data_IF_640416902481
#
_entry.id   IF_640416902481
#
_cell.length_a   1.000
_cell.length_b   1.000
_cell.length_c   1.000
_cell.angle_alpha   90.00
_cell.angle_beta   90.00
_cell.angle_gamma   90.00
#
_symmetry.space_group_name_H-M   'P 1'
#
loop_
_entity.id
_entity.type
_entity.pdbx_description
1 polymer ?
#
# COMPACT_ATOMS: atom_id res chain seq x y z
N UNK A 1 -69.70 -28.74 36.33
CA UNK A 1 -67.78 -28.65 35.86
C UNK A 1 -68.01 -28.42 34.30
N UNK A 2 -66.99 -27.05 34.33
CA UNK A 2 -66.98 -26.35 33.44
C UNK A 2 -65.84 -26.59 32.44
N UNK A 3 -66.52 -26.14 31.05
CA UNK A 3 -65.72 -26.85 29.53
C UNK A 3 -64.36 -25.21 29.40
N UNK A 4 -63.38 -25.72 29.09
CA UNK A 4 -62.48 -24.77 28.93
C UNK A 4 -62.50 -24.77 27.72
N UNK A 5 -62.47 -23.66 27.00
CA UNK A 5 -62.17 -23.50 25.41
C UNK A 5 -60.61 -22.96 25.21
N UNK A 6 -59.35 -24.04 24.53
CA UNK A 6 -58.38 -24.32 24.12
C UNK A 6 -58.11 -22.82 23.16
N UNK A 7 -57.91 -22.06 23.66
CA UNK A 7 -57.38 -21.55 22.13
C UNK A 7 -55.47 -21.25 21.80
N UNK A 8 -55.85 -22.39 20.56
CA UNK A 8 -54.33 -22.22 20.04
C UNK A 8 -54.22 -20.79 19.55
N UNK A 9 -53.29 -20.12 19.84
CA UNK A 9 -52.18 -19.31 19.53
C UNK A 9 -51.21 -20.08 18.39
N UNK A 10 -51.27 -19.66 16.85
CA UNK A 10 -50.18 -20.03 16.20
C UNK A 10 -49.70 -19.08 15.50
N UNK A 11 -48.37 -18.85 16.54
CA UNK A 11 -47.82 -17.80 15.59
C UNK A 11 -46.67 -18.32 14.77
N UNK A 12 -47.10 -17.21 13.69
CA UNK A 12 -46.55 -17.48 12.34
C UNK A 12 -44.59 -16.75 12.82
N UNK A 13 -44.05 -17.80 13.06
CA UNK A 13 -43.27 -17.55 12.61
C UNK A 13 -42.70 -17.20 10.92
N UNK A 14 -42.37 -16.00 10.79
CA UNK A 14 -41.89 -15.50 9.32
C UNK A 14 -40.46 -16.37 9.35
N UNK A 15 -39.74 -16.50 8.56
CA UNK A 15 -38.28 -16.45 7.90
C UNK A 15 -37.53 -15.26 7.89
N UNK A 16 -36.62 -14.77 8.68
CA UNK A 16 -35.98 -13.35 8.79
C UNK A 16 -35.00 -14.06 7.21
N UNK A 17 -35.38 -13.26 6.06
CA UNK A 17 -34.70 -13.40 4.84
C UNK A 17 -33.49 -12.65 5.58
N UNK A 18 -32.32 -13.34 5.74
CA UNK A 18 -30.77 -12.39 5.89
C UNK A 18 -30.48 -11.80 4.14
N UNK A 19 -31.01 -10.77 4.07
CA UNK A 19 -29.80 -10.44 2.72
C UNK A 19 -28.91 -10.93 2.85
N UNK A 20 -27.82 -11.30 2.16
CA UNK A 20 -26.94 -11.31 2.22
C UNK A 20 -26.53 -9.64 1.71
N UNK A 21 -25.98 -9.02 2.64
CA UNK A 21 -25.05 -7.70 2.28
C UNK A 21 -24.53 -8.12 1.33
N UNK A 22 -24.22 -7.95 -0.05
CA UNK A 22 -23.75 -7.66 -1.07
C UNK A 22 -22.19 -6.48 -1.00
N UNK A 23 -21.72 -5.74 0.09
CA UNK A 23 -21.11 -5.59 0.73
C UNK A 23 -19.90 -5.41 -0.40
N UNK A 24 -18.86 -4.71 -0.20
CA UNK A 24 -17.75 -4.56 -0.81
C UNK A 24 -16.62 -5.60 -0.49
N UNK A 25 -16.11 -6.92 -1.11
CA UNK A 25 -15.15 -7.96 -0.17
C UNK A 25 -14.28 -7.99 -1.29
N UNK A 26 -12.81 -8.12 -0.96
CA UNK A 26 -11.97 -8.39 -1.16
C UNK A 26 -11.99 -9.87 -1.52
N UNK A 27 -11.69 -10.64 -3.00
CA UNK A 27 -11.10 -11.68 -3.19
C UNK A 27 -10.41 -12.72 -2.53
N UNK A 28 -10.46 -13.67 -1.74
CA UNK A 28 -9.66 -14.71 -1.69
C UNK A 28 -8.36 -14.53 -2.29
N UNK A 29 -6.82 -14.55 -1.88
CA UNK A 29 -5.75 -14.11 -2.49
C UNK A 29 -5.28 -15.36 -3.48
N UNK A 30 -4.90 -15.15 -4.85
CA UNK A 30 -4.42 -16.15 -5.58
C UNK A 30 -2.59 -16.20 -5.48
N UNK A 31 -1.95 -17.38 -6.03
CA UNK A 31 -0.53 -16.95 -5.94
C UNK A 31 -0.80 -16.26 -7.42
N UNK A 32 0.51 -15.38 -7.23
CA UNK A 32 0.88 -14.74 -8.73
C UNK A 32 3.17 -14.07 -8.71
N UNK A 33 3.51 -14.65 -9.69
CA UNK A 33 4.28 -14.03 -9.92
C UNK A 33 4.57 -13.02 -10.47
N UNK A 34 5.55 -12.06 -10.40
CA UNK A 34 5.99 -10.32 -10.96
C UNK A 34 4.99 -10.39 -12.26
N UNK A 35 5.28 -11.08 -13.67
CA UNK A 35 4.89 -10.85 -15.04
C UNK A 35 3.53 -10.85 -14.47
N UNK A 36 2.77 -12.25 -14.18
CA UNK A 36 1.40 -12.79 -14.25
C UNK A 36 0.57 -11.44 -13.26
N UNK A 37 1.03 -10.62 -12.63
CA UNK A 37 0.77 -9.41 -11.74
C UNK A 37 0.71 -8.33 -12.80
N UNK A 38 1.53 -7.88 -13.04
CA UNK A 38 2.25 -6.87 -14.68
C UNK A 38 0.91 -7.13 -15.63
N UNK A 39 1.08 -8.36 -16.34
CA UNK A 39 -0.25 -8.37 -17.02
C UNK A 39 -1.58 -8.75 -16.74
N UNK A 40 -1.45 -8.92 -15.53
CA UNK A 40 -3.53 -9.14 -14.94
C UNK A 40 -4.36 -7.54 -15.77
N UNK A 41 -5.13 -7.77 -15.88
CA UNK A 41 -6.05 -6.83 -16.57
C UNK A 41 -7.52 -7.49 -15.96
N UNK A 42 -8.67 -7.09 -15.32
CA UNK A 42 -9.62 -7.40 -14.50
C UNK A 42 -11.02 -6.59 -14.85
N UNK A 43 -12.01 -6.78 -14.69
CA UNK A 43 -13.16 -5.73 -14.47
C UNK A 43 -13.37 -5.51 -13.12
N UNK A 44 -12.40 -6.24 -12.03
CA UNK A 44 -12.76 -6.05 -10.59
C UNK A 44 -11.13 -6.31 -10.02
N UNK A 45 -11.03 -5.83 -8.44
CA UNK A 45 -10.06 -5.75 -7.50
C UNK A 45 -9.79 -7.50 -7.69
N UNK A 46 -8.24 -7.88 -7.87
CA UNK A 46 -7.57 -9.22 -7.72
C UNK A 46 -6.65 -8.83 -6.29
N UNK A 47 -6.15 -9.96 -5.88
CA UNK A 47 -5.67 -9.87 -4.31
C UNK A 47 -4.40 -11.03 -4.72
N UNK A 48 -3.36 -10.73 -4.67
CA UNK A 48 -1.89 -11.69 -4.73
C UNK A 48 -1.35 -11.93 -3.65
N UNK A 49 -1.09 -12.96 -3.54
CA UNK A 49 0.36 -13.79 -2.74
C UNK A 49 1.49 -13.61 -3.90
N UNK A 50 2.19 -13.18 -3.35
CA UNK A 50 3.42 -12.49 -4.46
C UNK A 50 4.24 -14.00 -3.98
N UNK A 51 4.49 -14.55 -5.43
CA UNK A 51 5.22 -15.85 -5.62
C UNK A 51 7.20 -15.59 -4.95
N UNK A 52 7.66 -16.32 -4.76
CA UNK A 52 9.07 -16.43 -4.29
C UNK A 52 9.16 -15.72 -2.77
N UNK A 53 8.47 -15.16 -2.38
CA UNK A 53 8.91 -14.10 -1.23
C UNK A 53 7.05 -13.94 -0.19
N UNK A 54 7.57 -14.58 1.06
CA UNK A 54 6.89 -14.87 2.05
C UNK A 54 6.40 -13.35 2.67
N UNK A 55 4.95 -13.19 2.97
CA UNK A 55 4.49 -11.65 3.69
C UNK A 55 3.89 -10.70 2.63
N UNK A 56 4.02 -11.06 1.23
CA UNK A 56 3.81 -9.81 0.74
C UNK A 56 2.39 -10.28 -0.26
N UNK A 57 1.48 -8.90 0.09
CA UNK A 57 -0.18 -9.38 -0.17
C UNK A 57 0.28 -8.02 -1.68
N UNK A 58 -0.06 -8.43 -2.83
CA UNK A 58 -0.68 -7.12 -3.60
C UNK A 58 -2.08 -7.04 -3.96
N UNK A 59 -2.32 -6.24 -3.62
CA UNK A 59 -3.91 -5.76 -4.24
C UNK A 59 -4.38 -4.85 -5.53
N UNK A 60 -4.56 -5.63 -6.55
CA UNK A 60 -4.54 -4.74 -7.96
C UNK A 60 -5.58 -4.49 -7.85
N UNK A 61 -5.84 -3.36 -8.62
CA UNK A 61 -6.97 -2.43 -8.53
C UNK A 61 -7.75 -2.12 -10.14
N UNK A 62 -8.41 -2.36 -10.25
CA UNK A 62 -9.24 -2.22 -11.75
C UNK A 62 -9.37 -0.60 -11.87
N UNK A 63 -9.68 0.65 -11.33
CA UNK A 63 -9.11 1.95 -11.07
C UNK A 63 -8.69 2.64 -9.77
N UNK A 64 -8.23 3.32 -9.85
CA UNK A 64 -7.70 4.43 -9.00
C UNK A 64 -8.79 5.10 -8.35
N UNK A 65 -10.17 5.13 -8.64
CA UNK A 65 -10.30 5.37 -7.67
C UNK A 65 -11.18 4.37 -6.33
N UNK A 66 -11.05 3.00 -6.65
CA UNK A 66 -11.07 2.14 -6.14
C UNK A 66 -10.07 2.11 -4.98
N UNK A 67 -8.71 2.03 -5.88
CA UNK A 67 -7.75 2.07 -4.83
C UNK A 67 -7.63 3.20 -3.34
N UNK A 68 -8.11 5.00 -3.80
CA UNK A 68 -8.58 5.73 -3.07
C UNK A 68 -9.38 5.24 -2.18
N UNK A 69 -10.52 5.10 -2.45
CA UNK A 69 -11.69 4.68 -0.91
C UNK A 69 -10.85 3.43 -0.17
N UNK A 70 -9.96 2.92 -0.28
CA UNK A 70 -9.67 1.76 0.42
C UNK A 70 -8.42 2.61 1.03
N UNK A 71 -7.32 3.31 0.19
CA UNK A 71 -6.43 3.62 1.40
C UNK A 71 -6.15 5.00 1.31
N UNK A 72 -7.03 5.99 0.78
CA UNK A 72 -6.40 7.30 1.79
C UNK A 72 -6.16 8.10 2.85
N UNK A 73 -6.90 7.67 3.74
CA UNK A 73 -7.08 7.77 4.96
C UNK A 73 -5.95 6.89 5.57
N UNK A 74 -5.27 5.71 4.90
CA UNK A 74 -4.13 5.39 5.59
C UNK A 74 -2.85 5.85 5.17
N UNK A 75 -2.88 6.72 3.76
CA UNK A 75 -1.48 7.54 3.13
C UNK A 75 -1.02 8.93 4.14
N UNK A 76 -2.64 9.07 4.08
CA UNK A 76 -3.07 10.55 5.15
C UNK A 76 -2.08 10.27 6.34
N UNK A 77 -2.61 9.37 7.15
CA UNK A 77 -2.15 9.24 8.10
C UNK A 77 -0.56 8.72 8.32
N UNK A 78 -0.33 7.96 7.29
CA UNK A 78 1.63 7.63 7.80
C UNK A 78 2.38 7.94 6.95
N UNK A 79 2.18 8.63 5.52
CA UNK A 79 3.34 8.98 4.77
C UNK A 79 3.33 10.31 4.56
N UNK A 80 2.42 10.85 5.33
CA UNK A 80 2.16 12.75 4.37
C UNK A 80 2.45 13.71 5.58
N UNK A 81 3.36 14.51 5.46
CA UNK A 81 3.88 15.27 6.25
C UNK A 81 2.77 16.65 6.29
N UNK A 82 2.53 17.28 7.42
CA UNK A 82 1.42 17.68 7.78
C UNK A 82 0.02 17.14 8.16
N UNK A 83 -0.06 15.74 8.22
CA UNK A 83 -1.51 15.28 8.65
C UNK A 83 -1.34 14.89 10.01
N UNK A 84 -2.66 14.42 10.85
CA UNK A 84 -2.22 14.10 12.28
C UNK A 84 -1.96 12.96 12.52
N UNK A 85 -0.47 12.51 12.93
CA UNK A 85 -0.19 11.44 13.01
C UNK A 85 -0.54 10.81 14.22
N UNK A 86 -1.69 11.30 15.56
CA UNK A 86 -2.51 10.75 16.30
C UNK A 86 -3.70 10.17 16.27
N UNK A 87 -4.36 10.60 15.10
CA UNK A 87 -5.79 10.18 14.94
C UNK A 87 -6.11 9.82 13.21
N UNK A 88 -6.97 9.54 13.01
CA UNK A 88 -7.87 9.40 11.65
C UNK A 88 -8.17 10.23 11.12
N UNK A 89 -8.43 11.25 9.95
CA UNK A 89 -9.27 11.73 9.35
C UNK A 89 -10.51 11.48 8.98
N UNK A 90 -11.81 12.60 9.44
CA UNK A 90 -12.76 12.01 8.94
C UNK A 90 -12.88 12.18 7.19
N UNK A 91 -13.82 12.08 6.68
CA UNK A 91 -14.78 11.94 4.76
C UNK A 91 -14.11 13.90 5.00
N UNK A 92 -14.40 14.34 5.69
CA UNK A 92 -14.65 16.09 5.30
C UNK A 92 -12.96 16.56 5.67
N UNK A 93 -12.54 15.54 6.47
CA UNK A 93 -10.89 16.28 7.09
C UNK A 93 -10.25 15.50 5.43
N UNK A 94 -10.54 14.44 5.04
CA UNK A 94 -9.43 13.80 4.56
C UNK A 94 -9.69 14.77 3.04
N UNK A 95 -11.12 14.97 2.32
CA UNK A 95 -11.60 15.83 1.39
C UNK A 95 -10.72 17.19 1.23
N UNK A 96 -10.48 17.48 2.21
CA UNK A 96 -9.88 18.80 2.56
C UNK A 96 -8.43 18.49 2.23
N UNK A 97 -7.69 17.87 3.26
CA UNK A 97 -6.33 17.68 2.98
C UNK A 97 -5.98 17.35 1.60
N UNK A 98 -6.87 16.20 1.03
CA UNK A 98 -6.43 16.04 -0.46
C UNK A 98 -6.43 17.10 -1.24
N UNK A 99 -7.24 18.16 -1.29
CA UNK A 99 -7.23 19.34 -1.72
C UNK A 99 -6.28 19.96 -1.33
N UNK A 100 -5.89 20.60 -0.31
CA UNK A 100 -4.81 21.54 0.01
C UNK A 100 -3.15 20.79 -0.51
N UNK A 101 -3.23 19.65 -0.45
CA UNK A 101 -1.81 18.89 -1.40
C UNK A 101 -1.99 18.65 -2.85
N UNK A 102 -3.10 19.44 -3.65
CA UNK A 102 -2.86 19.10 -4.69
C UNK A 102 -2.99 17.96 -5.34
N UNK A 103 -3.68 17.16 -4.63
CA UNK A 103 -4.29 15.91 -5.29
C UNK A 103 -5.50 15.85 -5.34
N UNK A 104 -5.41 14.57 -5.53
CA UNK A 104 -7.40 14.36 -6.40
C UNK A 104 -7.91 12.69 -5.27
N UNK A 105 -8.92 12.53 -4.76
CA UNK A 105 -9.00 11.05 -4.41
C UNK A 105 -8.31 9.94 -5.18
N UNK A 106 -8.55 10.13 -6.38
CA UNK A 106 -8.10 8.99 -7.29
C UNK A 106 -6.45 9.12 -7.23
N UNK A 107 -5.45 10.30 -7.04
CA UNK A 107 -4.16 10.38 -7.04
C UNK A 107 -3.62 10.61 -5.96
N UNK A 108 -4.14 10.46 -4.35
CA UNK A 108 -3.29 10.48 -2.96
C UNK A 108 -2.60 9.31 -3.28
N UNK A 109 -3.37 7.86 -3.17
CA UNK A 109 -2.82 6.74 -2.86
C UNK A 109 -2.07 5.96 -3.83
N UNK A 110 -1.91 6.59 -5.19
CA UNK A 110 -1.68 6.45 -6.47
C UNK A 110 -0.12 5.74 -5.86
N UNK A 111 -0.18 4.23 -5.74
CA UNK A 111 0.43 3.00 -5.77
C UNK A 111 1.94 3.31 -4.00
N UNK A 112 1.44 2.25 -3.56
CA UNK A 112 1.70 2.33 -2.15
C UNK A 112 1.93 1.25 -1.65
N UNK A 113 2.97 0.77 -0.45
CA UNK A 113 3.00 0.03 0.22
C UNK A 113 2.68 0.14 1.88
N UNK A 114 2.05 -0.62 2.30
CA UNK A 114 1.80 -0.76 3.75
C UNK A 114 2.23 -1.83 5.02
N UNK A 115 2.64 -1.38 6.29
CA UNK A 115 3.34 -2.98 6.99
C UNK A 115 1.70 -3.01 7.71
N UNK A 116 1.41 -4.15 8.25
CA UNK A 116 0.29 -5.02 8.88
C UNK A 116 -0.11 -3.90 10.11
N UNK A 117 1.60 -3.97 10.86
CA UNK A 117 1.87 -3.11 11.97
C UNK A 117 1.05 -1.49 11.63
N UNK A 118 1.19 -0.94 10.27
CA UNK A 118 0.52 0.38 9.95
C UNK A 118 -0.99 0.30 10.14
N UNK A 119 -1.19 -0.61 9.49
CA UNK A 119 -2.70 -1.28 9.29
C UNK A 119 -3.45 -1.21 10.82
N UNK A 120 -2.74 -1.79 11.64
CA UNK A 120 -2.98 -2.07 13.40
C UNK A 120 -3.25 -0.33 13.43
N UNK A 121 -2.18 0.31 13.73
CA UNK A 121 -2.48 1.65 14.18
C UNK A 121 -3.61 2.48 13.44
N UNK A 122 -3.74 2.30 12.16
CA UNK A 122 -4.64 2.85 11.32
C UNK A 122 -6.46 2.77 12.40
N UNK A 123 -6.13 1.69 12.10
CA UNK A 123 -7.71 0.75 12.34
C UNK A 123 -8.08 0.82 13.83
N UNK A 124 -7.06 0.85 15.03
CA UNK A 124 -7.15 0.69 16.22
C UNK A 124 -7.25 2.91 16.53
N UNK A 125 -6.34 3.63 15.84
CA UNK A 125 -6.84 5.24 15.96
C UNK A 125 -8.34 5.56 15.23
N UNK A 126 -8.64 4.84 14.07
CA UNK A 126 -10.35 4.72 13.81
C UNK A 126 -11.28 4.47 15.02
N UNK A 127 -11.53 3.15 15.51
CA UNK A 127 -11.84 2.87 16.65
C UNK A 127 -11.30 3.77 17.49
N UNK A 128 -10.35 4.28 18.34
CA UNK A 128 -10.71 5.79 19.45
C UNK A 128 -11.17 6.65 18.74
N UNK A 129 -10.95 7.28 17.88
CA UNK A 129 -11.49 8.80 17.49
C UNK A 129 -12.91 8.32 17.09
N UNK A 130 -13.72 7.01 17.23
CA UNK A 130 -15.00 6.90 16.61
C UNK A 130 -15.56 7.15 15.06
N UNK A 131 -13.99 7.24 14.36
CA UNK A 131 -14.20 7.01 12.83
C UNK A 131 -14.70 5.97 12.19
N UNK A 132 -15.74 6.13 11.55
CA UNK A 132 -16.84 4.95 10.55
C UNK A 132 -16.14 4.75 9.48
N UNK A 133 -15.62 3.62 9.69
CA UNK A 133 -15.04 3.09 8.28
C UNK A 133 -15.86 2.54 7.04
N UNK A 134 -15.06 3.27 5.21
CA UNK A 134 -16.18 2.56 4.71
C UNK A 134 -16.13 1.10 4.33
N UNK A 135 -16.50 0.90 2.97
CA UNK A 135 -16.99 -0.43 2.45
C UNK A 135 -15.10 -1.60 2.03
N UNK A 136 -14.42 -0.63 1.60
CA UNK A 136 -13.39 -1.03 1.08
C UNK A 136 -12.34 -0.90 2.17
N UNK A 137 -12.37 -0.06 3.45
CA UNK A 137 -11.47 -0.26 4.26
C UNK A 137 -11.97 -1.39 5.45
N UNK A 138 -13.23 -1.55 5.64
CA UNK A 138 -13.66 -2.63 6.34
C UNK A 138 -13.47 -3.95 5.44
N UNK A 139 -13.69 -4.22 3.86
CA UNK A 139 -12.84 -5.44 3.49
C UNK A 139 -11.54 -5.60 3.81
N UNK A 140 -10.53 -4.38 3.75
CA UNK A 140 -9.49 -4.61 3.84
C UNK A 140 -9.24 -5.32 5.57
N UNK A 141 -9.67 -4.81 6.24
CA UNK A 141 -9.86 -5.44 7.86
C UNK A 141 -10.20 -6.03 8.25
N UNK A 142 -10.98 -7.11 7.39
CA UNK A 142 -11.79 -8.42 7.32
C UNK A 142 -11.11 -9.28 6.68
N UNK A 143 -10.22 -9.25 5.80
CA UNK A 143 -9.10 -9.83 4.88
C UNK A 143 -7.75 -10.34 5.87
N UNK A 144 -7.18 -8.82 6.73
CA UNK A 144 -6.11 -8.86 7.43
C UNK A 144 -6.87 -10.18 8.54
N UNK A 145 -8.20 -10.34 9.24
CA UNK A 145 -8.65 -11.20 10.01
C UNK A 145 -8.58 -12.36 9.36
N UNK A 146 -9.15 -12.79 8.20
CA UNK A 146 -9.07 -13.84 8.11
C UNK A 146 -8.10 -14.51 7.75
N UNK A 147 -7.24 -13.98 7.43
CA UNK A 147 -5.69 -14.10 6.88
C UNK A 147 -4.62 -14.51 8.11
N UNK A 148 -5.27 -13.79 9.12
CA UNK A 148 -4.61 -14.04 10.63
C UNK A 148 -3.52 -13.15 10.10
N UNK A 149 -3.02 -12.38 9.91
CA UNK A 149 -2.25 -10.98 9.52
C UNK A 149 -2.58 -10.00 10.72
N UNK A 150 -3.47 -9.82 11.34
CA UNK A 150 -4.12 -8.98 12.22
C UNK A 150 -4.97 -9.64 13.12
N UNK A 151 -4.99 -9.64 14.90
CA UNK A 151 -6.51 -10.46 15.50
C UNK A 151 -6.67 -8.84 16.06
N UNK A 152 -8.20 -9.21 16.94
CA UNK A 152 -8.42 -8.38 17.68
C UNK A 152 -8.09 -9.62 19.12
N UNK A 153 -7.94 -8.84 20.25
CA UNK A 153 -7.49 -8.96 21.43
C UNK A 153 -8.12 -7.86 22.53
N UNK A 154 -9.00 -8.37 23.65
CA UNK A 154 -9.33 -7.66 24.51
C UNK A 154 -9.87 -6.37 23.77
N UNK A 155 -10.51 -6.51 23.24
CA UNK A 155 -10.60 -5.17 22.43
C UNK A 155 -9.77 -3.73 21.52
N UNK A 156 -8.84 -4.78 21.04
CA UNK A 156 -7.39 -3.93 20.39
C UNK A 156 -7.57 -4.52 19.30
N UNK A 157 -6.48 -4.24 17.84
CA UNK A 157 -6.64 -4.69 17.12
C UNK A 157 -4.60 -4.72 17.31
N UNK A 158 -4.16 -5.97 16.90
CA UNK A 158 -2.72 -6.56 17.08
C UNK A 158 -2.26 -6.90 16.01
N UNK A 159 -1.16 -6.65 15.12
CA UNK A 159 -0.54 -7.32 14.40
C UNK A 159 0.22 -8.67 14.69
N UNK A 160 -0.22 -9.82 13.84
CA UNK A 160 0.40 -11.28 13.82
C UNK A 160 1.52 -11.11 13.56
N UNK A 161 1.84 -10.76 12.04
CA UNK A 161 2.94 -10.42 11.19
C UNK A 161 3.07 -8.85 11.07
N UNK A 162 4.02 -8.27 12.00
CA UNK A 162 3.71 -6.97 11.89
C UNK A 162 4.59 -6.37 10.38
N UNK A 163 5.75 -7.24 9.91
CA UNK A 163 6.76 -7.22 8.89
C UNK A 163 5.87 -7.41 7.41
N UNK A 164 5.00 -7.86 7.24
CA UNK A 164 3.66 -8.30 6.78
C UNK A 164 3.21 -6.87 5.70
N UNK A 165 3.74 -6.88 4.24
CA UNK A 165 3.86 -6.15 3.37
C UNK A 165 2.31 -6.13 2.50
N UNK A 166 1.44 -5.46 2.52
CA UNK A 166 0.15 -4.48 1.30
C UNK A 166 0.46 -3.93 0.94
N UNK A 167 0.76 -4.18 -0.96
CA UNK A 167 0.72 -3.19 -1.64
C UNK A 167 -0.25 -3.01 -2.18
N UNK A 168 -0.57 -1.77 -3.38
CA UNK A 168 -1.30 -1.22 -3.94
C UNK A 168 -1.01 -1.08 -5.19
N UNK A 169 -1.47 -1.38 -6.11
CA UNK A 169 -1.68 -1.49 -7.59
C UNK A 169 -2.43 -1.04 -8.17
N UNK A 170 -2.74 -0.17 -9.01
CA UNK A 170 -3.44 0.19 -10.40
C UNK A 170 -3.39 -0.68 -11.65
N UNK A 171 -4.15 -0.98 -12.11
CA UNK A 171 -4.72 -2.08 -13.22
C UNK A 171 -4.29 -0.43 -14.25
N UNK A 172 -3.73 -1.35 -16.03
CA UNK A 172 -3.47 -0.02 -16.50
C UNK A 172 -4.93 0.26 -17.05
N UNK A 173 -5.65 1.26 -17.37
CA UNK A 173 -6.60 1.85 -17.53
C UNK A 173 -6.74 3.66 -17.69
N UNK A 174 -7.80 3.94 -18.16
CA UNK A 174 -8.00 5.26 -18.77
C UNK A 174 -8.84 5.89 -17.70
N UNK A 175 -9.51 5.30 -16.74
CA UNK A 175 -10.65 5.27 -15.15
C UNK A 175 -10.13 6.33 -14.08
N UNK A 176 -11.01 7.64 -14.38
CA UNK A 176 -11.12 8.27 -13.22
C UNK A 176 -9.84 8.79 -12.34
N UNK A 177 -8.93 9.33 -13.38
CA UNK A 177 -7.94 9.76 -13.21
C UNK A 177 -6.94 9.74 -14.16
N UNK A 178 -5.61 10.31 -13.96
CA UNK A 178 -4.09 10.19 -14.92
C UNK A 178 -4.44 8.77 -15.23
N UNK A 179 -3.98 9.05 -16.91
CA UNK A 179 -4.29 7.45 -17.51
C UNK A 179 -2.95 6.46 -16.55
N UNK A 180 -3.03 5.34 -16.33
CA UNK A 180 -2.51 4.24 -15.72
C UNK A 180 -1.80 3.58 -17.28
N UNK A 181 -0.65 4.16 -17.46
CA UNK A 181 -0.23 3.19 -18.82
C UNK A 181 0.80 1.89 -18.43
N UNK A 182 1.26 1.37 -19.36
CA UNK A 182 1.81 -0.18 -19.25
C UNK A 182 3.36 0.14 -18.22
N UNK A 183 4.05 1.44 -18.78
CA UNK A 183 5.52 1.96 -18.18
C UNK A 183 5.12 2.29 -16.61
N UNK A 184 4.09 3.17 -16.65
CA UNK A 184 3.28 3.66 -14.96
C UNK A 184 3.08 2.60 -14.28
N UNK A 185 2.19 1.37 -14.69
CA UNK A 185 2.04 0.43 -13.97
C UNK A 185 3.30 -0.47 -13.38
N UNK A 186 3.66 -0.93 -14.40
CA UNK A 186 5.88 -1.45 -14.55
C UNK A 186 6.20 -0.45 -13.21
N UNK A 187 6.45 0.62 -13.56
CA UNK A 187 7.30 1.55 -12.55
C UNK A 187 6.82 1.30 -11.37
N UNK A 188 5.14 1.48 -10.77
CA UNK A 188 4.77 1.50 -9.83
C UNK A 188 4.83 -0.17 -9.43
N UNK A 189 4.53 -0.99 -10.15
CA UNK A 189 4.88 -2.75 -9.29
C UNK A 189 6.23 -3.06 -8.72
N UNK A 190 7.40 -2.75 -9.99
CA UNK A 190 8.33 -2.83 -9.89
C UNK A 190 9.04 -1.84 -8.27
N UNK A 191 8.62 -0.51 -8.07
CA UNK A 191 9.18 0.34 -7.00
C UNK A 191 8.28 -0.25 -5.88
N UNK A 192 7.08 -0.91 -5.39
CA UNK A 192 6.27 -1.28 -4.56
C UNK A 192 6.80 -2.77 -4.24
N UNK A 193 7.18 -3.45 -5.10
CA UNK A 193 7.99 -4.67 -4.76
C UNK A 193 9.55 -4.23 -3.81
N UNK A 194 10.02 -3.05 -4.60
CA UNK A 194 11.31 -2.89 -3.91
C UNK A 194 11.03 -2.74 -2.24
N UNK A 195 9.68 -2.40 -1.73
CA UNK A 195 9.68 -1.61 -0.60
C UNK A 195 9.57 -2.79 0.08
N UNK A 196 8.96 -3.50 -0.42
CA UNK A 196 7.86 -5.20 0.42
C UNK A 196 9.43 -6.23 0.62
N UNK A 197 10.46 -6.08 -0.45
CA UNK A 197 11.96 -6.72 -0.34
C UNK A 197 12.82 -6.19 0.99
N UNK A 198 12.73 -4.70 0.85
CA UNK A 198 13.64 -3.91 1.87
C UNK A 198 12.90 -4.19 3.43
N UNK A 199 11.54 -4.65 3.56
CA UNK A 199 11.22 -4.99 5.10
C UNK A 199 10.96 -6.19 4.97
N UNK A 200 10.63 -7.22 4.09
CA UNK A 200 10.55 -8.47 4.59
C UNK A 200 11.82 -9.68 4.06
N UNK A 201 12.74 -8.87 3.70
CA UNK A 201 14.44 -9.69 3.74
C UNK A 201 15.60 -8.85 4.27
N UNK A 202 15.98 -9.24 5.49
CA UNK A 202 16.90 -8.63 6.26
C UNK A 202 18.22 -8.51 5.37
N UNK A 203 18.84 -9.52 4.41
CA UNK A 203 19.83 -9.39 3.62
C UNK A 203 19.82 -7.88 2.36
N UNK A 204 19.03 -7.71 2.34
CA UNK A 204 18.44 -7.02 1.49
C UNK A 204 18.48 -5.61 2.08
N UNK A 205 17.88 -5.46 3.24
CA UNK A 205 18.08 -4.19 4.10
C UNK A 205 19.30 -3.83 4.44
N UNK A 206 19.56 -4.55 5.01
CA UNK A 206 21.70 -4.65 5.14
C UNK A 206 21.71 -4.06 3.90
N UNK A 207 21.67 -4.61 3.20
CA UNK A 207 22.47 -4.03 1.60
C UNK A 207 22.39 -2.86 1.62
N UNK A 208 21.06 -2.45 1.24
CA UNK A 208 20.57 -1.18 0.87
C UNK A 208 21.37 -0.03 2.23
N UNK A 209 21.22 -0.12 3.07
CA UNK A 209 22.03 0.53 4.45
C UNK A 209 23.51 0.51 4.11
N UNK A 210 23.88 -0.56 3.82
CA UNK A 210 25.50 0.06 3.33
C UNK A 210 25.69 0.07 2.71
N UNK A 211 24.89 -0.02 1.44
CA UNK A 211 24.96 0.88 0.05
C UNK A 211 24.83 2.43 0.16
N UNK A 212 23.89 2.87 0.61
CA UNK A 212 23.87 3.84 1.36
C UNK A 212 25.14 5.07 2.18
N UNK A 213 25.11 3.91 3.13
CA UNK A 213 26.42 4.66 4.39
C UNK A 213 27.65 4.76 3.91
N UNK A 214 28.14 3.31 2.78
CA UNK A 214 29.18 3.34 2.40
C UNK A 214 30.05 3.40 1.42
N UNK A 215 28.65 3.09 0.40
CA UNK A 215 29.05 2.85 -0.90
C UNK A 215 28.69 4.25 -1.89
N UNK A 216 27.71 4.84 -1.35
CA UNK A 216 27.62 6.28 -1.77
C UNK A 216 28.34 7.17 -1.47
N UNK A 217 28.51 8.73 -2.02
CA UNK A 217 29.16 9.61 -1.29
C UNK A 217 28.37 10.38 -0.87
N UNK A 218 28.57 11.38 0.13
CA UNK A 218 27.64 12.35 1.04
C UNK A 218 27.25 13.43 -0.28
N UNK A 219 27.58 13.63 -1.26
CA UNK A 219 27.27 14.59 -2.35
C UNK A 219 25.80 13.62 -2.86
N UNK A 220 26.11 12.63 -3.32
CA UNK A 220 25.35 11.99 -4.06
C UNK A 220 24.05 11.31 -3.15
N UNK A 221 24.41 11.30 -1.76
CA UNK A 221 23.07 10.93 -0.52
C UNK A 221 22.27 12.61 -0.29
N UNK A 222 23.15 13.34 -0.44
CA UNK A 222 22.53 15.07 -0.51
C UNK A 222 21.32 15.05 -1.72
N UNK A 223 21.96 14.91 -2.58
CA UNK A 223 21.38 14.70 -4.14
C UNK A 223 19.59 14.12 -4.03
N UNK A 224 19.85 12.68 -3.59
CA UNK A 224 18.64 12.06 -3.21
C UNK A 224 17.43 12.69 -1.73
N UNK A 225 18.55 13.06 -0.73
CA UNK A 225 17.28 13.70 0.17
C UNK A 225 16.91 14.69 -0.71
N UNK A 226 17.34 15.65 -1.20
CA UNK A 226 16.71 17.10 -2.07
C UNK A 226 16.13 16.85 -3.07
N UNK A 227 15.61 15.38 -4.05
CA UNK A 227 14.87 15.08 -4.81
C UNK A 227 14.41 14.45 -4.03
N UNK A 228 13.96 13.37 -2.87
CA UNK A 228 12.69 12.91 -2.36
C UNK A 228 12.49 13.86 -1.30
N UNK A 229 12.81 14.74 -0.78
CA UNK A 229 12.25 16.04 -0.06
C UNK A 229 11.00 17.05 -0.98
N UNK A 230 11.32 16.83 -2.46
CA UNK A 230 10.28 17.47 -3.63
C UNK A 230 9.16 16.82 -3.25
N UNK A 231 8.78 15.47 -2.97
CA UNK A 231 7.91 14.67 -2.33
C UNK A 231 7.41 14.37 -1.41
N UNK A 232 7.69 15.57 -0.82
CA UNK A 232 7.18 15.68 0.28
C UNK A 232 7.35 14.71 1.62
N UNK A 233 8.80 13.96 0.93
CA UNK A 233 9.37 13.19 2.08
C UNK A 233 10.37 13.81 3.44
N UNK A 234 10.44 13.07 4.47
CA UNK A 234 10.73 13.95 5.87
C UNK A 234 12.47 13.60 5.39
N UNK A 235 13.02 14.21 5.03
CA UNK A 235 14.92 13.74 4.73
C UNK A 235 15.76 13.81 6.02
N UNK A 236 15.27 13.86 7.14
CA UNK A 236 15.93 13.48 8.18
C UNK A 236 15.54 12.06 8.70
N UNK A 237 13.91 11.11 8.25
CA UNK A 237 14.17 10.15 8.31
C UNK A 237 15.34 9.13 7.67
N UNK A 238 16.17 8.89 7.82
CA UNK A 238 17.49 8.20 7.31
C UNK A 238 16.95 7.18 6.99
N UNK A 239 16.08 6.09 7.47
CA UNK A 239 15.36 4.65 6.96
C UNK A 239 14.64 5.03 5.65
N UNK A 240 13.81 5.63 5.96
CA UNK A 240 13.14 5.99 4.64
C UNK A 240 13.53 6.60 3.59
N UNK A 241 14.68 7.65 3.30
CA UNK A 241 15.36 8.22 2.51
C UNK A 241 16.41 6.73 2.22
N UNK A 242 16.63 5.70 2.50
CA UNK A 242 17.45 4.42 2.21
C UNK A 242 16.44 3.45 1.68
N UNK A 243 15.24 3.92 2.09
CA UNK A 243 14.03 2.64 1.31
C UNK A 243 13.56 3.40 0.51
N UNK A 244 13.73 4.35 -0.04
CA UNK A 244 12.79 5.10 -1.22
C UNK A 244 14.23 5.97 -2.57
N UNK A 245 15.64 6.01 -1.56
CA UNK A 245 16.65 5.75 -2.66
C UNK A 245 16.79 4.95 -3.55
N UNK A 246 17.11 3.20 -2.95
CA UNK A 246 17.09 2.13 -3.69
C UNK A 246 15.85 2.07 -4.95
N UNK A 247 14.86 2.24 -4.20
CA UNK A 247 13.31 2.12 -4.88
C UNK A 247 13.63 2.99 -5.98
N UNK A 248 13.81 4.20 -6.16
CA UNK A 248 13.82 5.54 -7.02
C UNK A 248 15.16 4.78 -8.72
N UNK A 249 16.33 4.75 -8.13
CA UNK A 249 17.52 4.40 -8.47
C UNK A 249 17.67 3.30 -9.02
N UNK A 250 16.78 2.08 -8.95
CA UNK A 250 16.67 0.17 -9.02
C UNK A 250 15.59 -0.05 -9.81
N UNK A 251 14.43 0.77 -9.62
CA UNK A 251 13.05 0.42 -9.91
C UNK A 251 11.95 1.22 -10.48
N UNK A 252 12.38 2.15 -10.72
CA UNK A 252 11.78 3.17 -11.21
C UNK A 252 12.36 3.26 -12.17
N UNK A 253 11.64 2.49 -13.66
CA UNK A 253 11.87 3.20 -15.09
C UNK A 253 11.49 4.05 -15.48
N UNK A 254 10.48 5.07 -14.92
CA UNK A 254 9.76 6.06 -16.28
C UNK A 254 10.27 7.11 -15.97
N UNK A 255 11.28 7.77 -16.45
CA UNK A 255 12.06 9.28 -16.71
C UNK A 255 11.58 9.90 -15.93
N UNK A 256 10.06 10.33 -16.14
CA UNK A 256 9.21 11.25 -15.67
C UNK A 256 9.00 10.93 -14.09
N UNK A 257 9.56 9.93 -13.40
CA UNK A 257 9.51 9.86 -11.73
C UNK A 257 10.77 9.69 -11.26
N UNK A 258 11.29 8.99 -12.07
CA UNK A 258 13.17 9.43 -11.67
C UNK A 258 14.18 9.41 -12.88
N UNK A 259 14.89 10.35 -13.11
CA UNK A 259 16.12 10.56 -14.19
C UNK A 259 17.34 11.07 -13.85
N UNK A 260 18.50 11.06 -14.20
CA UNK A 260 19.70 11.66 -13.67
C UNK A 260 19.28 13.23 -13.44
N UNK A 261 18.61 13.91 -13.82
CA UNK A 261 18.26 15.39 -14.63
C UNK A 261 17.67 15.31 -12.93
N UNK A 262 16.06 14.86 -12.61
CA UNK A 262 15.20 15.23 -11.52
C UNK A 262 15.96 14.86 -10.12
N UNK A 263 17.45 13.97 -10.11
CA UNK A 263 18.12 14.01 -8.82
C UNK A 263 19.34 15.12 -8.69
N UNK A 264 19.73 15.64 -10.13
CA UNK A 264 20.77 16.63 -10.19
C UNK A 264 22.14 15.95 -9.99
N UNK A 265 21.79 14.57 -10.77
CA UNK A 265 23.58 13.93 -10.86
C UNK A 265 23.37 13.64 -12.38
N UNK A 266 24.95 13.62 -12.88
CA UNK A 266 24.91 12.99 -14.13
C UNK A 266 24.39 11.61 -14.60
N UNK A 267 24.39 11.14 -15.78
CA UNK A 267 23.79 9.98 -16.36
C UNK A 267 25.16 9.04 -15.65
N UNK A 268 26.39 9.03 -16.30
CA UNK A 268 27.41 8.55 -15.55
C UNK A 268 27.12 8.13 -14.36
N UNK A 269 26.58 9.00 -13.49
CA UNK A 269 27.38 9.22 -11.70
C UNK A 269 25.74 7.81 -11.65
N UNK A 270 24.58 8.33 -11.79
CA UNK A 270 23.33 7.08 -11.91
C UNK A 270 23.72 5.47 -12.72
N UNK A 271 24.82 5.52 -13.57
CA UNK A 271 24.72 4.27 -14.20
C UNK A 271 25.73 3.47 -13.57
N UNK A 272 26.57 3.95 -12.74
CA UNK A 272 28.04 3.54 -12.17
C UNK A 272 27.15 3.16 -10.52
N UNK A 273 26.40 3.88 -10.02
CA UNK A 273 25.49 3.84 -8.61
C UNK A 273 24.49 2.19 -9.19
N UNK A 274 23.93 2.50 -9.76
CA UNK A 274 23.02 1.30 -10.55
C UNK A 274 23.92 -0.21 -11.14
N UNK A 275 25.14 0.24 -11.65
CA UNK A 275 26.13 -1.07 -11.83
C UNK A 275 26.83 -1.55 -10.57
N UNK A 276 27.13 -0.60 -9.59
CA UNK A 276 27.75 -0.72 -8.30
C UNK A 276 26.23 -1.61 -7.41
N UNK A 277 25.32 -1.39 -7.40
CA UNK A 277 23.97 -1.83 -6.70
C UNK A 277 24.11 -3.13 -6.60
N UNK A 278 23.79 -3.76 -8.38
CA UNK A 278 24.08 -4.86 -8.71
C UNK A 278 25.18 -5.85 -8.83
N UNK A 279 26.36 -5.63 -8.73
CA UNK A 279 27.59 -6.24 -8.31
C UNK A 279 27.36 -6.06 -6.69
N UNK A 280 27.10 -5.71 -6.03
CA UNK A 280 27.16 -5.71 -4.24
C UNK A 280 25.71 -6.87 -3.87
N UNK A 281 24.35 -6.68 -4.94
CA UNK A 281 23.75 -7.71 -4.54
C UNK A 281 23.12 -8.31 -5.72
N UNK A 282 23.72 -9.21 -6.32
CA UNK A 282 23.55 -10.34 -7.17
C UNK A 282 21.85 -10.68 -7.34
N UNK A 283 21.65 -11.05 -6.58
CA UNK A 283 19.97 -11.61 -6.02
C UNK A 283 18.75 -10.76 -6.07
N UNK A 284 19.21 -9.43 -6.19
CA UNK A 284 18.72 -8.57 -5.84
C UNK A 284 17.51 -8.65 -7.09
N UNK A 285 16.14 -8.12 -6.95
CA UNK A 285 14.63 -7.90 -7.82
C UNK A 285 15.33 -7.62 -9.38
N UNK A 286 15.40 -8.17 -10.41
CA UNK A 286 15.97 -7.47 -11.58
C UNK A 286 15.08 -6.15 -11.85
N UNK A 287 16.24 -5.60 -11.77
CA UNK A 287 15.58 -3.94 -11.96
C UNK A 287 14.78 -3.77 -13.60
N UNK A 288 13.96 -2.96 -13.44
CA UNK A 288 12.77 -2.52 -14.62
C UNK A 288 13.18 -1.78 -15.73
N UNK A 289 14.62 -1.23 -15.65
CA UNK A 289 14.87 -0.80 -16.86
C UNK A 289 16.04 -1.16 -17.92
#
# INVERSE_FOLDING_TARGET
MPRRLLFACWLLLAPVAWAADDGYALPAPVRGEYAVILGNKTSGTMVFEYEGRQAITIIDFPTLAEQGRMFNRVVALIERIGAPRGRVMSNEELAQFIRSVGKTEATLAYGNDFLVAELVVFYNLADLGGIRLNEEELALRQQLLDRRLMVMRTGFYQAVVPQAVILSVPQIGAGGGPAVTELARRTILSHEISHAEYYTNPLYANFCRHFWRSVMTEGQRAAFRKFLSTSSYDPNNEEMMINEAQAYLMYTPDPRAFSPKLVGLGEKDIMALRKRFREGFPDAPPPAY
#
